data_IF_241307592262
#
_entry.id   IF_241307592262
#
_cell.length_a   1.000
_cell.length_b   1.000
_cell.length_c   1.000
_cell.angle_alpha   90.00
_cell.angle_beta   90.00
_cell.angle_gamma   90.00
#
_symmetry.space_group_name_H-M   'P 1'
#
loop_
_entity.id
_entity.type
_entity.pdbx_description
1 polymer ?
#
# COMPACT_ATOMS: atom_id res chain seq x y z
N UNK A 1 2.41 -69.96 -60.48
CA UNK A 1 2.90 -70.11 -59.41
C UNK A 1 3.24 -68.57 -58.59
N UNK A 2 2.74 -67.62 -58.78
CA UNK A 2 2.12 -67.57 -57.76
C UNK A 2 2.66 -67.05 -56.52
N UNK A 3 1.87 -65.82 -55.89
CA UNK A 3 2.49 -65.66 -54.11
C UNK A 3 3.71 -64.41 -54.17
N UNK A 4 3.50 -63.93 -54.22
CA UNK A 4 3.55 -62.20 -53.23
C UNK A 4 4.45 -62.49 -51.84
N UNK A 5 5.56 -61.71 -52.15
CA UNK A 5 6.50 -60.72 -50.93
C UNK A 5 6.52 -59.63 -51.29
N UNK A 6 5.87 -59.05 -51.52
CA UNK A 6 5.95 -57.37 -51.47
C UNK A 6 4.92 -56.79 -50.45
N UNK A 7 5.21 -57.08 -49.06
CA UNK A 7 4.28 -56.55 -47.85
C UNK A 7 4.39 -56.70 -46.51
N UNK A 8 5.84 -56.91 -46.60
CA UNK A 8 6.40 -56.71 -44.86
C UNK A 8 7.58 -55.30 -44.58
N UNK A 9 7.87 -54.20 -45.62
CA UNK A 9 8.37 -53.33 -45.49
C UNK A 9 8.00 -51.83 -46.09
N UNK A 10 6.71 -51.55 -45.87
CA UNK A 10 6.11 -50.97 -45.64
C UNK A 10 5.17 -50.19 -45.03
N UNK A 11 5.24 -50.70 -43.90
CA UNK A 11 4.36 -50.35 -42.11
C UNK A 11 5.41 -50.43 -41.09
N UNK A 12 6.62 -49.46 -41.69
CA UNK A 12 7.54 -48.90 -40.85
C UNK A 12 7.31 -47.23 -41.04
N UNK A 13 6.38 -46.88 -41.66
CA UNK A 13 6.89 -45.06 -42.06
C UNK A 13 5.36 -44.45 -41.42
N UNK A 14 4.68 -44.98 -40.67
CA UNK A 14 3.39 -44.55 -40.51
C UNK A 14 2.94 -44.41 -38.93
N UNK A 15 3.90 -44.74 -38.32
CA UNK A 15 3.89 -44.43 -36.94
C UNK A 15 4.89 -43.39 -36.72
N UNK A 16 4.73 -42.20 -37.52
CA UNK A 16 5.45 -40.80 -36.85
C UNK A 16 4.25 -40.18 -35.67
N UNK A 17 4.89 -41.27 -34.74
CA UNK A 17 4.95 -40.00 -33.29
C UNK A 17 3.79 -38.95 -33.58
N UNK A 18 2.80 -38.86 -33.09
CA UNK A 18 2.16 -38.27 -32.03
C UNK A 18 2.57 -38.57 -30.96
N UNK A 19 4.22 -37.92 -30.65
CA UNK A 19 4.30 -38.05 -29.37
C UNK A 19 3.90 -36.65 -29.39
N UNK A 20 2.09 -36.60 -28.62
CA UNK A 20 1.85 -35.65 -27.63
C UNK A 20 3.17 -35.36 -26.48
N UNK A 21 4.39 -34.39 -27.10
CA UNK A 21 4.99 -33.82 -26.35
C UNK A 21 4.28 -32.87 -25.65
N UNK A 22 3.47 -33.52 -24.02
CA UNK A 22 3.27 -33.28 -23.21
C UNK A 22 4.06 -31.68 -22.88
N UNK A 23 3.88 -30.97 -23.60
CA UNK A 23 4.60 -29.74 -23.16
C UNK A 23 3.67 -29.36 -21.34
N UNK A 24 4.54 -29.60 -21.00
CA UNK A 24 4.20 -29.10 -19.18
C UNK A 24 3.77 -27.26 -19.52
N UNK A 25 2.26 -27.35 -19.00
CA UNK A 25 1.84 -25.56 -18.79
C UNK A 25 2.94 -25.07 -18.43
N UNK A 26 3.60 -24.16 -19.03
CA UNK A 26 4.51 -23.05 -18.76
C UNK A 26 3.81 -22.32 -17.52
N UNK A 27 4.77 -22.37 -16.53
CA UNK A 27 3.79 -21.63 -15.10
C UNK A 27 4.04 -19.69 -15.46
N UNK A 28 3.26 -19.16 -16.28
CA UNK A 28 3.35 -17.78 -16.11
C UNK A 28 3.13 -17.08 -15.07
N UNK A 29 3.89 -17.22 -14.18
CA UNK A 29 4.14 -16.91 -12.48
C UNK A 29 3.60 -15.26 -12.39
N UNK A 30 2.42 -15.02 -12.61
CA UNK A 30 1.72 -13.77 -12.27
C UNK A 30 1.82 -13.88 -10.30
N UNK A 31 2.97 -13.82 -10.09
CA UNK A 31 3.47 -13.88 -8.04
C UNK A 31 1.68 -12.86 -7.20
N UNK A 32 1.06 -13.41 -6.71
CA UNK A 32 0.12 -12.45 -5.82
C UNK A 32 0.76 -12.08 -4.95
N UNK A 33 0.27 -10.27 -5.26
CA UNK A 33 0.92 -9.41 -4.54
C UNK A 33 0.08 -8.75 -3.49
N UNK A 34 0.48 -8.26 -2.52
CA UNK A 34 0.03 -6.90 -1.91
C UNK A 34 0.40 -5.88 -1.73
N UNK A 35 -0.47 -4.90 -2.31
CA UNK A 35 -0.47 -3.25 -2.62
C UNK A 35 0.43 -3.05 -0.64
N UNK A 36 0.75 -2.16 0.24
CA UNK A 36 0.43 -1.62 1.26
C UNK A 36 1.29 -0.04 1.30
N UNK A 37 0.63 1.13 2.00
CA UNK A 37 0.88 2.08 2.29
C UNK A 37 1.22 1.93 3.73
N UNK A 38 2.46 2.87 4.01
CA UNK A 38 2.53 3.33 5.31
C UNK A 38 2.37 4.53 5.58
N UNK A 39 1.72 4.94 6.86
CA UNK A 39 1.35 6.11 7.27
C UNK A 39 1.85 6.27 8.54
N UNK A 40 2.63 7.33 9.56
CA UNK A 40 3.34 7.71 10.33
C UNK A 40 1.70 8.40 10.93
N UNK A 41 1.14 7.51 11.96
CA UNK A 41 0.17 8.23 12.82
C UNK A 41 0.33 8.92 13.72
N UNK A 42 1.24 8.35 14.41
CA UNK A 42 1.50 9.65 15.37
C UNK A 42 1.83 11.00 15.20
N UNK A 43 2.44 10.98 14.15
CA UNK A 43 2.54 12.51 13.63
C UNK A 43 1.79 13.15 13.28
N UNK A 44 1.02 12.43 12.45
CA UNK A 44 -0.46 13.30 11.59
C UNK A 44 -1.51 13.75 12.96
N UNK A 45 -1.34 12.64 13.99
CA UNK A 45 -2.39 13.08 14.93
C UNK A 45 -1.88 14.39 15.98
N UNK A 46 -0.01 14.68 16.08
CA UNK A 46 0.35 15.35 17.01
C UNK A 46 0.02 16.57 16.08
N UNK A 47 0.38 16.65 14.26
CA UNK A 47 0.40 17.95 13.80
C UNK A 47 -1.19 18.52 13.65
N UNK A 48 -1.98 17.65 13.60
CA UNK A 48 -3.56 17.44 13.78
C UNK A 48 -4.03 18.64 15.15
N UNK A 49 -3.08 18.26 15.85
CA UNK A 49 -3.20 18.75 17.40
C UNK A 49 -2.76 19.85 17.06
N UNK A 50 -1.73 20.41 17.01
CA UNK A 50 -0.92 21.37 16.46
C UNK A 50 -1.92 22.70 16.00
N UNK A 51 -2.53 22.22 14.29
CA UNK A 51 -3.07 23.17 13.75
C UNK A 51 -4.78 23.34 14.57
N UNK A 52 -5.07 22.49 15.38
CA UNK A 52 -6.24 23.35 16.12
C UNK A 52 -6.15 23.89 17.11
N UNK A 53 -5.27 23.94 17.98
CA UNK A 53 -4.31 24.76 18.84
C UNK A 53 -3.71 26.04 18.32
N UNK A 54 -3.62 26.13 16.78
CA UNK A 54 -3.38 27.42 16.02
C UNK A 54 -4.56 28.29 15.35
N UNK A 55 -5.55 27.29 15.50
CA UNK A 55 -7.22 27.74 15.14
C UNK A 55 -7.80 28.42 16.33
N UNK A 56 -7.68 27.54 17.39
CA UNK A 56 -8.00 28.52 18.76
C UNK A 56 -7.51 29.50 18.88
N UNK A 57 -5.94 30.02 18.51
CA UNK A 57 -5.20 31.43 18.99
C UNK A 57 -6.22 32.21 17.93
N UNK A 58 -5.89 31.79 16.66
CA UNK A 58 -6.59 32.68 15.92
C UNK A 58 -7.55 32.86 15.44
N UNK A 59 -8.12 32.30 16.65
CA UNK A 59 -9.74 32.89 17.30
C UNK A 59 -10.17 33.92 18.53
N UNK A 60 -9.63 33.37 19.25
CA UNK A 60 -9.02 34.02 20.43
C UNK A 60 -8.29 35.89 19.93
N UNK A 61 -7.18 36.01 18.83
CA UNK A 61 -6.77 37.09 18.23
C UNK A 61 -7.73 37.87 17.54
N UNK A 62 -8.53 37.18 16.87
CA UNK A 62 -10.11 37.68 15.79
C UNK A 62 -11.00 38.67 17.27
N UNK A 63 -11.30 37.42 18.44
CA UNK A 63 -12.54 38.11 19.55
C UNK A 63 -11.87 39.26 20.17
N UNK A 64 -10.16 39.60 20.34
CA UNK A 64 -9.57 40.31 21.15
C UNK A 64 -9.69 41.46 20.21
N UNK A 65 -9.32 41.47 19.00
CA UNK A 65 -9.68 42.40 17.47
C UNK A 65 -10.73 43.06 17.39
N UNK A 66 -11.76 42.76 17.56
CA UNK A 66 -13.39 43.21 17.60
C UNK A 66 -13.36 43.59 18.95
N UNK A 67 -13.31 43.38 20.24
CA UNK A 67 -13.48 44.16 21.49
C UNK A 67 -13.16 45.26 21.19
N UNK A 68 -11.43 45.34 20.79
CA UNK A 68 -10.49 46.43 20.72
C UNK A 68 -11.48 47.98 19.14
N UNK A 69 -11.72 47.32 18.56
CA UNK A 69 -12.29 47.96 18.00
C UNK A 69 -13.45 48.29 18.18
N UNK A 70 -14.44 47.76 19.34
CA UNK A 70 -15.88 48.53 20.12
C UNK A 70 -15.25 50.20 20.82
N UNK A 71 -13.81 50.19 21.27
CA UNK A 71 -13.61 51.07 21.95
C UNK A 71 -12.90 52.59 21.18
N UNK A 72 -13.94 53.33 20.55
CA UNK A 72 -13.48 54.35 19.60
C UNK A 72 -12.89 55.66 20.15
N UNK A 73 -12.40 55.46 21.49
CA UNK A 73 -11.88 56.45 22.34
C UNK A 73 -10.63 56.61 22.67
N UNK A 74 -9.89 55.55 22.23
CA UNK A 74 -8.53 55.33 22.18
C UNK A 74 -7.65 54.84 20.94
N UNK A 75 -6.83 55.49 20.16
CA UNK A 75 -6.40 54.89 19.54
C UNK A 75 -5.72 53.30 19.63
N UNK A 76 -6.03 52.13 19.10
CA UNK A 76 -5.74 51.04 19.19
C UNK A 76 -5.20 50.75 17.88
N UNK A 77 -4.72 51.58 16.58
CA UNK A 77 -4.39 50.91 15.42
C UNK A 77 -2.96 50.36 15.57
N UNK A 78 -1.83 50.51 16.16
CA UNK A 78 -1.02 49.73 16.03
C UNK A 78 -0.33 48.59 17.24
N UNK A 79 -2.00 48.45 18.25
CA UNK A 79 -2.22 47.26 18.49
C UNK A 79 -2.84 45.75 17.33
N UNK A 80 -3.80 46.52 16.98
CA UNK A 80 -4.45 45.66 16.31
C UNK A 80 -4.06 45.67 14.81
N UNK A 81 -2.79 46.34 14.18
CA UNK A 81 -1.67 45.90 13.27
C UNK A 81 -0.72 45.08 13.98
N UNK A 82 -0.51 44.95 15.12
CA UNK A 82 0.44 43.90 15.56
C UNK A 82 -0.47 42.32 15.78
N UNK A 83 -1.49 42.58 16.11
CA UNK A 83 -2.29 41.49 16.66
C UNK A 83 -2.47 40.43 14.65
N UNK A 84 -3.25 41.69 13.85
CA UNK A 84 -3.22 41.05 12.65
C UNK A 84 -1.86 40.28 12.05
N UNK A 85 -0.93 41.09 12.15
CA UNK A 85 0.43 40.43 12.11
C UNK A 85 0.91 38.84 12.15
N UNK A 86 0.38 38.83 13.57
CA UNK A 86 0.53 37.54 14.79
C UNK A 86 -0.60 36.54 13.68
N UNK A 87 -1.47 36.65 13.66
CA UNK A 87 -2.55 36.20 13.13
C UNK A 87 -1.99 35.44 11.68
N UNK A 88 -1.39 36.91 11.19
CA UNK A 88 -0.79 36.17 9.81
C UNK A 88 0.22 35.20 9.39
N UNK A 89 1.05 35.11 10.67
CA UNK A 89 1.81 34.50 11.04
C UNK A 89 1.97 32.90 11.17
N UNK A 90 0.56 33.11 12.30
CA UNK A 90 -0.36 31.86 12.68
C UNK A 90 -0.52 30.88 11.42
N UNK A 91 -1.58 31.70 10.67
CA UNK A 91 -1.95 30.85 9.29
C UNK A 91 -0.96 30.41 8.27
N UNK A 92 0.16 31.07 8.37
CA UNK A 92 1.27 30.85 7.39
C UNK A 92 1.82 29.25 7.91
N UNK A 93 2.09 29.29 9.64
CA UNK A 93 2.55 28.11 10.05
C UNK A 93 1.78 26.72 9.73
N UNK A 94 0.41 26.97 10.02
CA UNK A 94 -0.56 26.36 9.84
C UNK A 94 -1.10 25.89 8.58
N UNK A 95 -0.61 26.33 7.44
CA UNK A 95 -0.31 26.03 5.97
C UNK A 95 0.52 25.46 5.78
N UNK A 96 1.69 25.62 6.42
CA UNK A 96 3.26 24.37 6.07
C UNK A 96 2.67 23.23 6.98
N UNK A 97 2.07 23.26 8.36
CA UNK A 97 1.76 21.83 9.16
C UNK A 97 0.55 21.23 8.15
N UNK A 98 -0.45 21.97 7.09
CA UNK A 98 -1.25 21.14 6.53
C UNK A 98 -0.88 20.67 5.61
N UNK A 99 0.09 21.12 4.55
CA UNK A 99 1.36 20.12 3.62
C UNK A 99 2.01 19.16 3.90
N UNK A 100 2.83 19.36 5.25
CA UNK A 100 3.07 18.01 6.18
C UNK A 100 2.04 17.19 6.05
N UNK A 101 0.97 17.33 6.75
CA UNK A 101 -0.14 16.61 7.13
C UNK A 101 -0.29 15.61 5.66
N UNK A 102 -0.24 16.61 4.50
CA UNK A 102 -0.74 16.05 3.25
C UNK A 102 0.26 14.87 2.47
N UNK A 103 1.29 15.25 3.08
CA UNK A 103 2.91 14.73 2.55
C UNK A 103 2.88 13.31 3.43
N UNK A 104 2.26 13.35 4.36
CA UNK A 104 2.38 12.14 5.07
C UNK A 104 1.12 11.24 5.12
N UNK A 105 -0.30 11.83 4.76
CA UNK A 105 -1.21 11.09 3.98
C UNK A 105 -0.96 10.25 2.82
N UNK A 106 -0.25 10.89 1.79
CA UNK A 106 0.36 10.62 0.68
C UNK A 106 1.59 9.11 0.67
N UNK A 107 1.65 8.93 2.09
CA UNK A 107 2.08 7.40 2.16
C UNK A 107 4.02 7.73 1.80
N UNK A 108 4.18 8.92 2.10
CA UNK A 108 5.83 9.04 1.86
C UNK A 108 6.25 8.69 2.75
N UNK A 109 6.46 7.71 3.93
CA UNK A 109 7.18 7.55 4.76
C UNK A 109 8.46 6.88 4.15
N UNK A 110 9.86 6.59 4.68
CA UNK A 110 11.09 5.69 4.64
C UNK A 110 10.37 4.57 4.84
N UNK A 111 10.28 3.72 4.51
CA UNK A 111 10.85 2.50 4.33
C UNK A 111 12.12 1.65 4.27
N UNK A 112 12.90 1.20 5.64
CA UNK A 112 14.22 0.71 5.84
C UNK A 112 14.16 -1.08 5.20
N UNK A 113 13.49 -1.85 5.25
CA UNK A 113 13.16 -2.86 4.18
C UNK A 113 11.90 -4.14 4.54
N UNK A 114 11.37 -4.71 4.10
CA UNK A 114 10.35 -5.48 3.86
C UNK A 114 11.01 -6.73 3.84
N UNK A 115 11.11 -7.53 5.00
CA UNK A 115 11.29 -9.22 4.84
C UNK A 115 9.90 -10.31 5.33
N UNK A 116 10.88 -11.63 4.61
CA UNK A 116 9.76 -12.76 5.37
C UNK A 116 10.88 -13.68 5.64
N UNK A 117 10.45 -14.29 6.68
CA UNK A 117 10.58 -15.36 7.07
C UNK A 117 10.55 -16.95 6.16
N UNK A 118 9.70 -16.32 5.30
CA UNK A 118 9.77 -18.14 4.38
C UNK A 118 10.50 -17.64 3.13
N UNK A 119 11.59 -16.99 3.76
CA UNK A 119 12.53 -17.06 2.58
C UNK A 119 12.19 -16.58 0.87
N UNK A 120 11.67 -15.08 0.96
CA UNK A 120 11.12 -13.97 0.05
C UNK A 120 12.38 -13.35 0.35
N UNK A 121 13.00 -13.05 -0.77
CA UNK A 121 14.19 -12.22 -0.53
C UNK A 121 13.47 -10.65 -0.12
N UNK A 122 14.38 -10.30 0.43
CA UNK A 122 13.94 -8.81 1.53
C UNK A 122 13.85 -7.84 0.13
N UNK A 123 12.85 -6.89 0.34
CA UNK A 123 12.20 -6.18 -0.41
C UNK A 123 12.69 -4.86 0.16
N UNK A 124 14.06 -4.63 -1.34
CA UNK A 124 15.05 -2.78 0.13
C UNK A 124 14.17 -2.27 -1.26
N UNK A 125 13.28 -1.14 -0.75
CA UNK A 125 12.71 -0.12 -0.98
C UNK A 125 13.73 0.96 -1.95
N UNK A 126 13.27 1.50 -2.71
CA UNK A 126 13.95 2.37 -3.39
C UNK A 126 14.11 3.74 -2.27
N UNK A 127 15.51 4.54 -2.40
CA UNK A 127 15.29 5.64 -1.52
C UNK A 127 14.55 6.50 -1.78
N UNK A 128 13.91 6.79 -2.87
CA UNK A 128 12.57 7.38 -2.66
C UNK A 128 11.80 6.83 -2.58
N UNK A 129 10.85 7.61 -1.47
CA UNK A 129 9.87 6.47 -1.03
C UNK A 129 8.37 6.12 -2.06
N UNK A 130 8.57 4.61 -1.70
CA UNK A 130 7.51 4.67 -2.80
C UNK A 130 6.09 4.53 -1.98
N UNK A 131 4.75 5.50 -2.92
CA UNK A 131 4.01 5.59 -1.87
C UNK A 131 3.42 4.46 -1.64
N UNK A 132 3.49 3.61 -2.63
CA UNK A 132 2.71 2.01 -2.64
C UNK A 132 3.92 1.14 -2.62
N UNK A 133 3.83 -0.01 -1.61
CA UNK A 133 4.57 -1.25 -1.81
C UNK A 133 4.16 -2.43 -2.18
N UNK A 134 4.70 -3.37 -3.15
CA UNK A 134 4.21 -4.60 -3.53
C UNK A 134 5.13 -5.66 -3.25
N UNK A 135 4.69 -6.13 -1.99
CA UNK A 135 4.67 -7.51 -1.30
C UNK A 135 4.12 -8.45 -1.75
N UNK A 136 5.34 -9.75 -2.33
CA UNK A 136 4.80 -10.60 -3.00
C UNK A 136 4.53 -11.57 -1.57
N UNK A 137 3.02 -12.22 -2.08
CA UNK A 137 2.67 -13.26 -1.42
C UNK A 137 3.17 -14.66 -1.49
N UNK A 138 2.77 -15.46 -0.46
CA UNK A 138 3.78 -17.14 -0.72
C UNK A 138 1.96 -17.95 -1.08
N UNK A 139 2.51 -17.94 -2.67
CA UNK A 139 1.53 -19.11 -3.43
C UNK A 139 1.48 -20.33 -2.87
N UNK A 140 2.56 -21.01 -2.00
CA UNK A 140 2.39 -22.17 -1.43
C UNK A 140 1.76 -22.68 -0.33
N UNK A 141 1.04 -21.05 0.50
CA UNK A 141 0.44 -21.47 1.71
C UNK A 141 -0.94 -20.26 1.43
N UNK A 142 -1.59 -20.47 2.70
CA UNK A 142 -2.61 -19.70 2.74
C UNK A 142 -2.63 -18.15 3.49
N UNK A 143 -1.21 -17.89 4.18
CA UNK A 143 -0.71 -17.15 4.75
C UNK A 143 0.65 -16.31 4.22
N UNK A 144 0.83 -15.51 4.55
CA UNK A 144 2.03 -14.85 4.19
C UNK A 144 2.59 -14.16 5.29
N UNK A 145 3.74 -13.95 6.50
CA UNK A 145 4.28 -13.21 7.27
C UNK A 145 5.58 -12.57 7.02
N UNK A 146 5.75 -11.11 7.29
CA UNK A 146 6.47 -10.08 6.81
C UNK A 146 6.99 -9.09 8.21
N UNK A 147 7.85 -9.19 7.93
CA UNK A 147 9.03 -8.16 8.87
C UNK A 147 9.07 -6.88 8.17
N UNK A 148 8.67 -6.00 8.72
CA UNK A 148 8.86 -4.67 8.24
C UNK A 148 9.87 -3.38 9.33
N UNK A 149 10.56 -2.98 8.79
CA UNK A 149 11.43 -1.93 9.62
C UNK A 149 11.20 -0.62 8.66
N UNK A 150 10.76 0.03 9.44
CA UNK A 150 10.36 1.73 9.43
C UNK A 150 10.83 2.26 10.97
N UNK A 151 11.93 3.09 10.54
CA UNK A 151 12.38 3.89 11.04
C UNK A 151 13.46 3.92 12.25
N UNK A 152 13.94 2.32 12.03
CA UNK A 152 14.72 1.54 13.24
C UNK A 152 13.92 0.87 14.05
N UNK A 153 12.75 0.72 14.09
CA UNK A 153 11.56 0.01 14.44
C UNK A 153 11.47 -1.20 13.80
N UNK A 154 10.68 -1.98 14.60
CA UNK A 154 10.58 -3.61 13.80
C UNK A 154 8.85 -3.61 13.81
N UNK A 155 7.96 -4.17 13.05
CA UNK A 155 6.62 -4.28 12.88
C UNK A 155 6.66 -5.89 11.95
N UNK A 156 5.11 -6.57 12.53
CA UNK A 156 5.11 -7.75 12.15
C UNK A 156 3.76 -7.60 11.77
N UNK A 157 3.70 -8.04 10.58
CA UNK A 157 2.26 -7.93 9.63
C UNK A 157 1.98 -9.78 9.24
N UNK A 158 0.95 -9.74 9.21
CA UNK A 158 0.45 -11.23 8.78
C UNK A 158 -0.80 -11.08 7.87
N UNK A 159 -0.70 -11.49 6.28
CA UNK A 159 -1.64 -11.41 5.91
C UNK A 159 -2.17 -12.81 5.25
N UNK A 160 -3.72 -12.89 5.38
CA UNK A 160 -4.41 -14.09 5.27
C UNK A 160 -5.09 -14.28 4.14
N UNK A 161 -5.08 -15.14 3.15
CA UNK A 161 -5.82 -15.24 2.11
C UNK A 161 -6.70 -16.51 1.20
N UNK A 162 -7.77 -16.81 0.57
CA UNK A 162 -8.17 -17.72 0.17
C UNK A 162 -7.33 -17.77 -1.17
N UNK A 163 -6.96 -18.95 -1.79
CA UNK A 163 -5.94 -19.42 -3.34
C UNK A 163 -6.96 -19.66 -3.87
N UNK A 164 -7.15 -19.43 -5.15
CA UNK A 164 -7.61 -19.87 -6.24
C UNK A 164 -6.55 -20.22 -7.32
N UNK A 165 -6.54 -21.26 -7.71
CA UNK A 165 -5.27 -22.26 -8.88
C UNK A 165 -6.36 -22.23 -10.30
N UNK A 166 -6.21 -21.32 -11.26
CA UNK A 166 -7.01 -21.05 -12.23
C UNK A 166 -5.94 -21.77 -13.44
N UNK A 167 -6.20 -22.74 -14.40
CA UNK A 167 -5.27 -23.38 -15.32
C UNK A 167 -6.06 -23.13 -16.79
N UNK A 168 -5.46 -21.95 -17.22
CA UNK A 168 -5.67 -21.40 -18.84
C UNK A 168 -5.11 -21.59 -19.72
N UNK A 169 -4.98 -21.98 -20.79
CA UNK A 169 -4.16 -22.13 -21.95
C UNK A 169 -2.68 -22.81 -21.90
N UNK A 170 -2.40 -23.34 -21.11
CA UNK A 170 -1.47 -23.81 -20.38
C UNK A 170 -0.88 -23.06 -19.48
N UNK A 171 -1.31 -22.55 -18.66
CA UNK A 171 -0.68 -21.41 -17.53
C UNK A 171 -1.61 -22.05 -16.45
N UNK A 172 -0.57 -22.28 -15.56
CA UNK A 172 -1.61 -22.12 -14.12
C UNK A 172 -1.55 -20.38 -13.39
N UNK A 173 -2.47 -19.69 -13.11
CA UNK A 173 -2.75 -18.86 -12.45
C UNK A 173 -3.33 -18.97 -11.18
N UNK A 174 -1.76 -18.29 -10.05
CA UNK A 174 -2.58 -18.31 -9.00
C UNK A 174 -3.38 -17.49 -8.74
N UNK A 175 -4.80 -17.45 -8.08
CA UNK A 175 -5.17 -16.19 -7.83
C UNK A 175 -5.33 -16.00 -5.87
N UNK A 176 -5.14 -14.95 -5.31
CA UNK A 176 -4.96 -15.08 -4.12
C UNK A 176 -6.12 -13.68 -3.81
N UNK A 177 -7.63 -14.02 -2.99
CA UNK A 177 -8.22 -13.26 -2.44
C UNK A 177 -8.07 -13.35 -0.99
N UNK A 178 -7.65 -11.61 -0.83
CA UNK A 178 -7.51 -11.16 0.39
C UNK A 178 -8.67 -11.10 1.44
N UNK A 179 -8.31 -12.39 2.78
CA UNK A 179 -9.81 -12.65 3.55
C UNK A 179 -8.96 -11.42 4.56
N UNK A 180 -7.96 -11.72 5.54
CA UNK A 180 -8.08 -10.70 6.36
C UNK A 180 -6.18 -10.20 6.45
N UNK A 181 -5.85 -8.84 7.14
CA UNK A 181 -4.58 -8.51 7.23
C UNK A 181 -4.27 -7.92 8.95
N UNK A 182 -3.50 -8.72 9.48
CA UNK A 182 -3.48 -8.19 11.10
C UNK A 182 -1.79 -8.35 11.43
N UNK A 183 -1.90 -7.01 12.40
CA UNK A 183 -0.68 -6.40 13.29
C UNK A 183 -1.22 -6.39 14.32
N UNK A 184 -0.15 -6.55 15.31
CA UNK A 184 -0.23 -6.21 16.71
C UNK A 184 0.15 -4.92 17.22
N UNK A 185 1.09 -4.29 16.07
CA UNK A 185 1.67 -2.89 16.34
C UNK A 185 1.26 -2.08 15.42
N UNK A 186 1.07 -2.47 14.18
CA UNK A 186 0.10 -1.43 12.66
C UNK A 186 -1.68 -1.47 13.01
N UNK A 187 -1.87 0.15 12.69
CA UNK A 187 -3.26 -0.47 12.93
C UNK A 187 -3.84 -0.26 10.99
N UNK A 188 -4.17 -1.42 10.75
CA UNK A 188 -4.65 -2.06 10.04
C UNK A 188 -5.88 -1.42 9.61
N UNK A 189 -5.86 -0.79 7.78
CA UNK A 189 -7.17 -0.33 7.37
C UNK A 189 -6.90 -1.02 5.86
N UNK A 190 -8.33 -1.39 5.16
CA UNK A 190 -7.87 -1.93 3.37
C UNK A 190 -8.83 -1.44 2.69
N UNK A 191 -8.58 -0.91 1.62
CA UNK A 191 -9.29 -0.60 0.53
C UNK A 191 -9.79 -1.34 -0.77
N UNK A 192 -10.83 -1.92 -0.83
CA UNK A 192 -10.80 -2.72 -2.23
C UNK A 192 -11.33 -2.01 -3.44
N UNK A 193 -10.66 -2.18 -4.13
CA UNK A 193 -11.00 -1.05 -5.62
C UNK A 193 -12.02 -1.20 -6.35
N UNK A 194 -12.48 -2.57 -5.97
CA UNK A 194 -13.92 -2.31 -6.65
C UNK A 194 -14.77 -2.94 -5.34
N UNK A 195 -16.12 -2.34 -5.20
CA UNK A 195 -17.00 -2.27 -4.17
C UNK A 195 -17.69 -3.78 -3.70
N UNK A 196 -16.97 -4.90 -4.24
CA UNK A 196 -17.16 -6.50 -3.93
C UNK A 196 -16.71 -6.67 -2.80
N UNK A 197 -17.48 -7.88 -1.68
CA UNK A 197 -17.48 -8.56 -0.53
C UNK A 197 -15.83 -9.02 -0.79
N UNK A 198 -14.98 -9.86 -1.76
CA UNK A 198 -14.04 -10.26 -1.77
C UNK A 198 -13.04 -10.10 -2.85
N UNK A 199 -11.66 -9.22 -2.40
CA UNK A 199 -10.54 -8.53 -3.49
C UNK A 199 -9.91 -9.18 -3.37
N UNK A 200 -9.05 -9.32 -4.65
CA UNK A 200 -7.92 -10.35 -5.12
C UNK A 200 -7.12 -9.14 -4.72
N UNK A 201 -6.26 -9.74 -4.04
CA UNK A 201 -4.89 -9.29 -3.52
C UNK A 201 -4.44 -8.37 -4.40
N UNK A 202 -4.35 -8.43 -5.32
CA UNK A 202 -3.91 -7.45 -6.22
C UNK A 202 -4.59 -6.09 -6.47
N UNK A 203 -5.29 -6.01 -6.35
CA UNK A 203 -6.50 -5.14 -6.33
C UNK A 203 -6.41 -4.60 -4.94
N UNK A 204 -6.10 -5.18 -4.12
CA UNK A 204 -5.95 -4.47 -2.74
C UNK A 204 -4.86 -3.26 -2.07
N UNK A 205 -5.41 -2.56 -1.04
CA UNK A 205 -4.77 -1.51 -0.86
C UNK A 205 -4.46 -1.50 0.91
N UNK A 206 -3.71 -2.26 1.07
CA UNK A 206 -3.62 -2.18 2.65
C UNK A 206 -3.28 -0.75 3.05
N UNK A 207 -3.34 0.25 3.87
CA UNK A 207 -3.12 1.32 4.63
C UNK A 207 -2.45 0.89 6.39
N UNK A 208 -1.57 1.07 6.99
CA UNK A 208 -0.47 0.77 7.74
C UNK A 208 -0.14 1.60 8.47
N UNK A 209 -0.57 2.06 9.64
CA UNK A 209 -0.46 3.19 10.66
C UNK A 209 -0.09 2.96 11.84
N UNK A 210 1.63 3.56 11.89
CA UNK A 210 2.23 2.96 12.66
C UNK A 210 2.48 4.50 13.63
#
# INVERSE_FOLDING_TARGET
MSLKFSAFLSLCVLIVALSCEDTEPEIDNIDPFLNIVFINGDSLDQLNALIEEIDLTVKDIDDTIAILALDSVIDRTETIDSLNEEKAALNTTKSAFNLTVTDIESGSVRVFGISSPAGINPIIPSPDSAEIFRIPLNPAEDISEFEISLEGQQYDLKATYERNTVVEQRTVIVEAFLTDVISESLEITYICQDSSTTCTSNETTVTARF
#
